data_IF_745431387401
#
_entry.id   IF_745431387401
#
_cell.length_a   1.000
_cell.length_b   1.000
_cell.length_c   1.000
_cell.angle_alpha   90.00
_cell.angle_beta   90.00
_cell.angle_gamma   90.00
#
_symmetry.space_group_name_H-M   'P 1'
#
loop_
_entity.id
_entity.type
_entity.pdbx_description
1 polymer ?
#
# COMPACT_ATOMS: atom_id res chain seq x y z
N UNK A 1 -5.95 -10.72 16.63
CA UNK A 1 -6.01 -10.53 14.69
C UNK A 1 -3.97 -10.64 14.81
N UNK A 2 -3.87 -11.68 14.34
CA UNK A 2 -1.98 -12.20 14.25
C UNK A 2 -1.19 -10.93 14.07
N UNK A 3 -0.50 -10.97 13.97
CA UNK A 3 0.68 -9.87 13.84
C UNK A 3 1.26 -9.94 12.23
N UNK A 4 0.78 -9.02 11.39
CA UNK A 4 1.28 -9.03 10.01
C UNK A 4 3.00 -8.63 10.25
N UNK A 5 3.31 -9.69 9.84
CA UNK A 5 4.89 -9.60 9.54
C UNK A 5 5.84 -9.19 8.37
N UNK A 6 5.05 -8.59 7.14
CA UNK A 6 5.66 -8.10 6.31
C UNK A 6 5.10 -6.30 6.10
N UNK A 7 5.14 -5.24 6.39
CA UNK A 7 5.19 -3.64 6.99
C UNK A 7 4.92 -3.17 5.85
N UNK A 8 4.34 -2.84 4.89
CA UNK A 8 4.54 -2.19 3.78
C UNK A 8 3.97 -0.45 4.14
N UNK A 9 4.75 0.74 3.13
CA UNK A 9 4.44 1.93 3.45
C UNK A 9 2.82 2.69 3.27
N UNK A 10 2.34 2.02 2.52
CA UNK A 10 0.78 1.78 2.59
C UNK A 10 -0.03 1.71 3.05
N UNK A 11 0.46 0.52 4.05
CA UNK A 11 -0.78 -0.39 5.03
C UNK A 11 -0.87 -1.48 4.86
N UNK A 12 -0.58 -1.48 3.31
CA UNK A 12 -1.16 -3.18 2.88
C UNK A 12 -0.03 -3.94 3.91
N UNK A 13 -0.23 -5.57 3.39
CA UNK A 13 0.33 -6.03 4.56
C UNK A 13 0.35 -7.75 3.06
N UNK A 14 1.65 -7.62 2.93
CA UNK A 14 2.25 -8.92 2.24
C UNK A 14 2.21 -9.81 3.16
N UNK A 15 1.85 -10.03 4.40
CA UNK A 15 2.16 -11.29 5.47
C UNK A 15 1.42 -12.30 4.47
N UNK A 16 0.11 -12.01 3.69
CA UNK A 16 -0.78 -12.79 3.75
C UNK A 16 -0.88 -12.73 2.21
N UNK A 17 0.02 -12.02 1.36
CA UNK A 17 -0.11 -11.99 -0.05
C UNK A 17 0.56 -13.50 -0.94
N UNK A 18 -0.41 -13.78 -1.41
CA UNK A 18 0.03 -14.98 -2.30
C UNK A 18 0.94 -15.14 -3.30
N UNK A 19 1.05 -13.52 -3.67
CA UNK A 19 1.90 -13.25 -4.74
C UNK A 19 3.42 -12.81 -4.63
N UNK A 20 3.71 -12.60 -2.72
CA UNK A 20 5.01 -12.04 -2.46
C UNK A 20 5.69 -13.64 -2.07
N UNK A 21 7.22 -13.85 -2.27
CA UNK A 21 8.02 -14.54 -2.66
C UNK A 21 8.10 -15.22 -3.87
N UNK A 22 7.19 -15.48 -4.90
CA UNK A 22 6.58 -15.66 -6.42
C UNK A 22 7.32 -14.25 -6.94
N UNK A 23 6.15 -13.60 -7.90
CA UNK A 23 6.40 -12.56 -8.84
C UNK A 23 6.68 -11.56 -8.14
N UNK A 24 6.16 -11.14 -6.96
CA UNK A 24 6.30 -10.15 -6.14
C UNK A 24 7.38 -10.65 -4.72
N UNK A 25 8.71 -9.39 -5.19
CA UNK A 25 9.84 -9.60 -3.88
C UNK A 25 9.67 -8.52 -2.99
N UNK A 26 7.81 -8.17 -2.75
CA UNK A 26 7.48 -6.52 -2.24
C UNK A 26 8.49 -5.63 -2.66
N UNK A 27 7.81 -4.24 -1.85
CA UNK A 27 7.96 -2.92 -2.31
C UNK A 27 9.61 -2.55 -2.17
N UNK A 28 10.58 -2.98 -1.01
CA UNK A 28 11.58 -2.93 -0.71
C UNK A 28 12.49 -3.38 -2.13
N UNK A 29 12.53 -4.43 -2.15
CA UNK A 29 13.36 -4.90 -3.01
C UNK A 29 13.22 -4.83 -4.74
N UNK A 30 11.81 -4.27 -4.86
CA UNK A 30 11.30 -3.80 -6.52
C UNK A 30 11.40 -2.58 -6.30
N UNK A 31 11.61 -1.83 -5.22
CA UNK A 31 12.15 -0.31 -5.40
C UNK A 31 10.71 0.42 -5.77
N UNK A 32 9.52 0.02 -5.32
CA UNK A 32 8.32 0.34 -5.48
C UNK A 32 7.58 0.11 -6.84
N UNK A 33 8.05 -0.69 -7.40
CA UNK A 33 7.41 -1.90 -8.56
C UNK A 33 6.98 -2.95 -8.46
N UNK A 34 6.20 -3.26 -7.27
CA UNK A 34 5.52 -4.53 -7.50
C UNK A 34 4.71 -4.94 -8.41
N UNK A 35 4.49 -6.26 -8.61
CA UNK A 35 3.93 -7.20 -9.92
C UNK A 35 2.61 -6.61 -10.43
N UNK A 36 1.93 -6.00 -9.59
CA UNK A 36 0.64 -5.32 -9.94
C UNK A 36 0.62 -4.24 -10.82
N UNK A 37 1.79 -3.27 -10.91
CA UNK A 37 2.17 -1.93 -11.49
C UNK A 37 2.19 -2.23 -13.35
N UNK A 38 2.22 -3.22 -13.75
CA UNK A 38 2.39 -3.56 -14.74
C UNK A 38 1.36 -3.78 -15.30
N UNK A 39 0.55 -4.32 -14.68
CA UNK A 39 -1.24 -4.66 -14.86
C UNK A 39 -2.11 -3.65 -14.98
N UNK A 40 -1.57 -2.46 -14.66
CA UNK A 40 -2.30 -1.26 -14.71
C UNK A 40 -1.22 0.13 -15.16
N UNK A 41 -0.48 -0.17 -15.78
CA UNK A 41 0.07 0.38 -16.76
C UNK A 41 0.93 1.74 -16.24
N UNK A 42 1.36 1.69 -14.96
CA UNK A 42 2.30 2.46 -14.25
C UNK A 42 3.72 1.95 -13.87
N UNK A 43 4.75 2.76 -14.12
CA UNK A 43 6.19 2.22 -14.07
C UNK A 43 6.49 2.23 -12.34
N UNK A 44 5.39 3.23 -11.60
CA UNK A 44 6.21 2.58 -10.20
C UNK A 44 4.90 3.21 -9.50
N UNK A 45 4.90 2.64 -7.82
CA UNK A 45 4.00 3.38 -7.30
C UNK A 45 4.01 4.39 -6.00
N UNK A 46 3.16 5.48 -6.90
CA UNK A 46 3.26 6.86 -6.09
C UNK A 46 2.90 6.32 -4.62
N UNK A 47 2.25 5.56 -4.38
CA UNK A 47 2.40 6.12 -2.62
C UNK A 47 3.98 5.59 -2.39
N UNK A 48 4.74 4.55 -2.65
CA UNK A 48 6.21 4.35 -2.56
C UNK A 48 6.91 5.08 -2.79
N UNK A 49 6.52 5.88 -3.88
CA UNK A 49 7.87 7.31 -3.70
C UNK A 49 7.21 8.02 -3.24
N UNK A 50 6.16 9.25 -3.21
CA UNK A 50 6.03 9.88 -1.87
C UNK A 50 6.77 9.65 -0.63
N UNK A 51 6.39 8.29 -0.10
CA UNK A 51 7.12 7.91 1.13
C UNK A 51 8.79 7.80 1.25
N UNK A 52 9.59 7.48 -0.02
CA UNK A 52 10.68 7.27 -0.05
C UNK A 52 11.62 8.39 -0.85
N UNK A 53 10.92 9.13 -1.47
CA UNK A 53 11.72 10.16 -2.12
C UNK A 53 11.04 11.31 -2.17
N UNK A 54 9.89 11.61 -2.01
CA UNK A 54 9.30 13.13 -1.94
C UNK A 54 9.56 13.49 -0.43
N UNK A 55 8.51 12.82 0.32
CA UNK A 55 8.76 13.16 2.25
C UNK A 55 9.15 12.29 2.66
N UNK A 56 10.01 11.57 2.54
CA UNK A 56 10.63 11.05 3.06
C UNK A 56 10.38 10.16 4.38
N UNK A 57 8.95 9.60 4.52
CA UNK A 57 8.44 9.23 5.98
C UNK A 57 8.79 7.63 5.13
N UNK A 58 9.15 6.87 6.53
CA UNK A 58 9.04 5.29 7.14
C UNK A 58 7.58 4.20 6.09
N UNK A 59 6.74 5.40 6.28
CA UNK A 59 5.45 5.12 6.04
C UNK A 59 4.47 6.03 6.02
N UNK A 60 3.28 5.59 5.06
CA UNK A 60 2.17 6.90 5.37
C UNK A 60 1.79 7.36 6.46
N UNK A 61 1.89 6.47 7.50
CA UNK A 61 0.87 6.57 9.00
C UNK A 61 1.90 7.67 9.68
N UNK A 62 2.88 8.17 9.25
CA UNK A 62 3.85 9.61 9.63
C UNK A 62 3.18 10.83 8.88
N UNK A 63 2.56 10.86 7.80
CA UNK A 63 2.07 11.48 7.00
C UNK A 63 0.98 12.10 7.52
N UNK A 64 0.85 13.90 7.99
CA UNK A 64 -0.35 14.29 8.18
C UNK A 64 -1.85 13.94 7.55
N UNK A 65 -1.08 14.17 5.41
CA UNK A 65 -2.38 14.06 4.85
C UNK A 65 -2.26 12.54 4.46
N UNK A 66 -2.46 11.53 5.31
CA UNK A 66 -3.07 10.06 5.47
C UNK A 66 -4.05 10.27 4.78
N UNK A 67 -4.47 8.76 3.94
CA UNK A 67 -5.81 9.00 3.20
C UNK A 67 -5.69 9.64 1.91
N UNK A 68 -4.38 10.63 1.51
CA UNK A 68 -4.86 11.38 0.46
C UNK A 68 -5.02 10.52 -0.95
N UNK A 69 -5.12 11.41 -1.90
CA UNK A 69 -6.21 11.17 -3.43
C UNK A 69 -5.00 9.58 -4.09
N UNK A 70 -3.69 9.60 -3.41
CA UNK A 70 -2.80 8.34 -3.76
C UNK A 70 -3.55 6.85 -3.78
N UNK A 71 -4.56 7.18 -2.91
CA UNK A 71 -4.93 5.71 -1.89
C UNK A 71 -6.42 5.55 -3.14
N UNK A 72 -6.96 6.60 -3.75
CA UNK A 72 -8.29 6.37 -4.32
C UNK A 72 -7.92 5.22 -5.84
N UNK A 73 -6.92 4.54 -6.16
CA UNK A 73 -6.59 3.07 -6.39
C UNK A 73 -7.40 2.18 -6.57
N UNK A 74 -7.57 2.13 -4.81
CA UNK A 74 -8.07 0.90 -3.98
C UNK A 74 -9.67 1.55 -4.50
N UNK A 75 -10.41 2.92 -4.85
CA UNK A 75 -11.57 2.80 -5.05
C UNK A 75 -12.08 2.01 -6.67
N UNK A 76 -10.93 2.82 -7.43
CA UNK A 76 -10.59 2.40 -8.88
C UNK A 76 -10.16 1.17 -9.42
N UNK A 77 -10.05 0.13 -8.43
CA UNK A 77 -10.06 -1.45 -8.37
C UNK A 77 -11.06 -1.74 -8.89
N UNK A 78 -10.98 -2.46 -10.21
CA UNK A 78 -12.09 -3.19 -10.45
C UNK A 78 -12.81 -4.40 -9.54
N UNK A 79 -14.17 -4.46 -10.03
CA UNK A 79 -15.29 -5.64 -9.22
C UNK A 79 -15.04 -5.36 -7.36
N UNK A 80 -14.76 -4.24 -6.98
CA UNK A 80 -14.77 -3.84 -5.47
C UNK A 80 -16.26 -2.86 -5.23
N UNK A 81 -16.67 -2.96 -4.36
CA UNK A 81 -18.01 -1.86 -4.24
C UNK A 81 -17.37 -1.13 -3.65
N UNK A 82 -18.10 0.10 -3.03
CA UNK A 82 -17.72 1.73 -2.56
C UNK A 82 -17.40 1.32 -1.18
N UNK A 83 -18.48 0.47 -0.34
CA UNK A 83 -18.18 -0.31 0.95
C UNK A 83 -17.23 -1.10 1.39
N UNK A 84 -16.52 -2.11 0.45
CA UNK A 84 -15.68 -2.81 0.07
C UNK A 84 -14.32 -1.78 0.41
N UNK A 85 -14.42 -0.84 -0.70
CA UNK A 85 -13.32 0.04 -0.69
C UNK A 85 -13.22 0.91 0.69
N UNK A 86 -14.30 1.38 1.12
CA UNK A 86 -14.20 2.49 2.40
C UNK A 86 -13.78 1.42 3.52
N UNK A 87 -14.12 0.22 3.54
CA UNK A 87 -13.73 -0.60 4.78
C UNK A 87 -11.96 -1.31 4.80
N UNK A 88 -11.76 -1.38 3.26
CA UNK A 88 -10.41 -1.67 3.11
C UNK A 88 -9.41 -0.36 3.54
N UNK A 89 -9.67 1.02 2.98
CA UNK A 89 -8.89 1.97 3.45
C UNK A 89 -9.33 2.10 5.33
N UNK A 90 -10.03 2.25 5.76
CA UNK A 90 -10.20 2.42 7.39
C UNK A 90 -9.49 1.40 7.99
N UNK A 91 -9.07 0.05 7.50
CA UNK A 91 -8.32 -1.06 7.59
C UNK A 91 -6.92 -0.74 8.09
N UNK A 92 -6.49 0.14 6.36
CA UNK A 92 -5.21 0.50 6.05
C UNK A 92 -4.78 1.82 7.09
N UNK A 93 -5.57 2.67 7.15
CA UNK A 93 -5.62 4.07 7.68
C UNK A 93 -5.12 2.96 9.44
N UNK A 94 -5.96 2.58 10.23
CA UNK A 94 -6.29 2.42 11.46
C UNK A 94 -4.60 1.46 11.86
N UNK A 95 -4.53 0.72 10.48
CA UNK A 95 -2.89 -0.07 10.62
C UNK A 95 -1.89 0.91 10.93
N UNK A 96 -2.00 1.69 9.99
CA UNK A 96 -0.82 2.65 9.75
C UNK A 96 -0.73 3.62 10.84
N UNK A 97 -1.71 4.41 11.50
CA UNK A 97 -1.96 4.94 12.80
C UNK A 97 -1.28 4.59 14.18
N UNK A 98 -1.46 2.94 13.90
CA UNK A 98 -0.77 1.85 14.87
C UNK A 98 0.39 1.99 14.97
N UNK A 99 1.20 2.18 14.07
CA UNK A 99 2.91 2.47 13.96
C UNK A 99 3.60 3.76 14.58
N UNK A 100 4.26 3.13 15.80
CA UNK A 100 4.80 4.33 16.13
C UNK A 100 6.01 4.93 15.30
#
# INVERSE_FOLDING_TARGET
MAKKKIQTVCGYSCSDCDHHGKECRGCPETKGIPFWTAFIGIDHCAIYDCCNNDRKFPHCGKCPDLMCNRFDRIRDTPGITEAEANATLAAMENELRSRK
#
